data_IF_724223084770
#
_entry.id   IF_724223084770
#
_cell.length_a   1.000
_cell.length_b   1.000
_cell.length_c   1.000
_cell.angle_alpha   90.00
_cell.angle_beta   90.00
_cell.angle_gamma   90.00
#
_symmetry.space_group_name_H-M   'P 1'
#
loop_
_entity.id
_entity.type
_entity.pdbx_description
1 polymer ?
#
# COMPACT_ATOMS: atom_id res chain seq x y z
N UNK A 1 20.43 -44.70 -9.28
CA UNK A 1 20.84 -43.96 -8.79
C UNK A 1 21.35 -43.69 -7.17
N UNK A 2 22.79 -43.57 -6.79
CA UNK A 2 22.89 -43.56 -5.41
C UNK A 2 22.10 -42.41 -5.05
N UNK A 3 21.30 -42.36 -3.62
CA UNK A 3 20.92 -41.94 -2.49
C UNK A 3 22.00 -40.69 -2.14
N UNK A 4 23.02 -40.87 -2.30
CA UNK A 4 24.02 -40.05 -1.68
C UNK A 4 24.47 -38.45 -2.83
N UNK A 5 23.55 -39.06 -4.35
CA UNK A 5 23.74 -37.48 -5.13
C UNK A 5 22.43 -36.60 -5.16
N UNK A 6 21.69 -37.11 -4.50
CA UNK A 6 20.20 -36.06 -4.47
C UNK A 6 20.52 -35.09 -3.39
N UNK A 7 20.01 -33.68 -4.46
CA UNK A 7 20.47 -32.66 -3.47
C UNK A 7 18.77 -32.17 -3.32
N UNK A 8 18.30 -31.50 -2.26
CA UNK A 8 17.00 -30.69 -2.10
C UNK A 8 17.47 -29.41 -2.12
N UNK A 9 16.74 -28.39 -2.48
CA UNK A 9 16.66 -27.07 -2.48
C UNK A 9 15.11 -26.36 -1.93
N UNK A 10 15.73 -25.80 -0.68
CA UNK A 10 14.02 -25.05 -0.31
C UNK A 10 14.53 -23.13 -0.49
N UNK A 11 13.50 -22.57 -1.21
CA UNK A 11 13.03 -21.20 -0.89
C UNK A 11 11.74 -20.65 -0.38
N UNK A 12 11.46 -19.72 0.27
CA UNK A 12 13.02 -18.75 0.49
C UNK A 12 13.86 -19.45 1.56
N UNK A 13 14.99 -19.65 1.76
CA UNK A 13 15.75 -19.97 2.90
C UNK A 13 15.52 -19.46 4.34
N UNK A 14 15.08 -17.65 4.37
CA UNK A 14 14.64 -17.56 5.67
C UNK A 14 13.75 -16.42 5.00
N UNK A 15 13.00 -15.67 6.21
CA UNK A 15 11.89 -14.51 5.82
C UNK A 15 11.54 -14.31 7.44
N UNK A 16 10.95 -12.88 7.20
CA UNK A 16 10.11 -13.01 8.48
C UNK A 16 8.59 -11.74 8.18
N UNK A 17 7.84 -12.52 9.07
CA UNK A 17 6.64 -12.33 8.82
C UNK A 17 5.66 -11.75 10.02
N UNK A 18 4.43 -11.55 10.20
CA UNK A 18 3.76 -11.10 11.05
C UNK A 18 2.62 -12.41 11.55
N UNK A 19 2.40 -12.54 13.34
CA UNK A 19 1.50 -13.40 13.16
C UNK A 19 0.05 -13.62 12.36
N UNK A 20 0.06 -14.85 11.92
CA UNK A 20 -1.52 -15.09 11.21
C UNK A 20 -0.49 -14.61 9.79
N UNK A 21 0.52 -14.37 9.05
CA UNK A 21 0.99 -14.17 7.46
C UNK A 21 1.34 -15.57 7.30
N UNK A 22 0.82 -15.84 5.91
CA UNK A 22 1.12 -16.81 4.78
C UNK A 22 2.22 -17.04 4.16
N UNK A 23 3.64 -17.88 4.58
CA UNK A 23 4.54 -17.93 3.69
C UNK A 23 4.20 -19.03 2.76
N UNK A 24 4.73 -18.85 1.41
CA UNK A 24 4.61 -19.90 0.30
C UNK A 24 6.44 -20.30 0.22
N UNK A 25 6.50 -21.85 0.11
CA UNK A 25 8.11 -22.54 0.13
C UNK A 25 7.63 -23.06 -1.20
N UNK A 26 8.77 -23.22 -1.65
CA UNK A 26 8.95 -24.40 -3.06
C UNK A 26 9.99 -25.03 -2.56
N UNK A 27 10.37 -26.60 -2.66
CA UNK A 27 11.34 -27.25 -2.58
C UNK A 27 11.30 -27.83 -4.09
N UNK A 28 12.71 -27.99 -4.41
CA UNK A 28 13.33 -28.66 -5.83
C UNK A 28 14.11 -29.97 -5.23
N UNK A 29 14.20 -31.16 -5.74
CA UNK A 29 14.65 -32.32 -5.60
C UNK A 29 15.50 -32.79 -6.89
N UNK A 30 16.85 -32.47 -7.25
CA UNK A 30 17.34 -33.33 -7.95
C UNK A 30 18.63 -34.42 -8.12
N UNK A 31 18.86 -35.20 -8.76
CA UNK A 31 18.24 -35.07 -10.23
C UNK A 31 17.21 -36.07 -10.63
N UNK A 32 15.63 -36.33 -9.23
CA UNK A 32 15.26 -36.99 -9.55
C UNK A 32 13.59 -36.44 -9.88
N UNK A 33 13.01 -36.92 -11.36
CA UNK A 33 12.32 -36.08 -12.08
C UNK A 33 10.66 -36.33 -11.39
N UNK A 34 10.60 -37.48 -10.30
CA UNK A 34 9.24 -37.07 -9.73
C UNK A 34 9.33 -35.59 -8.32
N UNK A 35 10.08 -35.32 -8.12
CA UNK A 35 10.67 -33.96 -6.70
C UNK A 35 9.53 -34.17 -5.69
N UNK A 36 9.66 -35.93 -5.54
CA UNK A 36 8.33 -35.54 -4.20
C UNK A 36 9.16 -35.34 -2.86
N UNK A 37 8.56 -34.60 -2.15
CA UNK A 37 9.29 -34.09 -1.03
C UNK A 37 7.82 -34.00 0.47
N UNK A 38 8.79 -34.39 1.19
CA UNK A 38 7.88 -34.39 2.80
C UNK A 38 7.75 -33.25 3.48
N UNK A 39 7.50 -32.54 4.33
CA UNK A 39 7.49 -31.48 4.80
C UNK A 39 7.82 -31.80 6.35
N UNK A 40 8.18 -30.80 7.30
CA UNK A 40 8.06 -31.14 8.72
C UNK A 40 8.09 -29.26 9.01
N UNK A 41 7.74 -28.72 10.47
CA UNK A 41 7.87 -27.89 10.88
C UNK A 41 8.06 -27.83 12.55
N UNK A 42 8.95 -26.89 12.94
CA UNK A 42 9.23 -27.04 14.60
C UNK A 42 7.91 -26.35 15.04
N UNK A 43 6.85 -25.57 14.39
CA UNK A 43 5.60 -25.34 14.72
C UNK A 43 5.11 -24.89 13.73
N UNK A 44 3.74 -23.60 14.06
CA UNK A 44 2.70 -23.45 13.21
C UNK A 44 1.79 -24.05 12.30
N UNK A 45 1.52 -23.90 11.49
CA UNK A 45 0.56 -25.34 10.85
C UNK A 45 0.98 -24.97 9.07
N UNK A 46 1.54 -26.10 8.47
CA UNK A 46 1.44 -26.04 7.10
C UNK A 46 0.22 -26.42 6.30
N UNK A 47 0.50 -26.11 5.38
CA UNK A 47 -0.70 -26.46 4.22
C UNK A 47 -1.21 -28.09 3.32
N UNK A 48 0.08 -28.95 3.58
CA UNK A 48 0.05 -29.97 3.16
C UNK A 48 1.17 -30.72 4.29
N UNK A 49 1.32 -31.94 3.87
CA UNK A 49 2.45 -32.86 4.24
C UNK A 49 3.26 -32.89 3.17
N UNK A 50 2.63 -32.96 1.93
CA UNK A 50 4.11 -33.78 0.77
C UNK A 50 3.73 -32.59 -0.49
N UNK A 51 4.41 -32.71 -1.31
CA UNK A 51 4.05 -32.11 -2.84
C UNK A 51 5.92 -30.58 -2.63
N UNK A 52 6.11 -30.71 -4.13
CA UNK A 52 7.08 -29.49 -4.19
C UNK A 52 7.08 -28.33 -3.62
N UNK A 53 5.43 -27.46 -3.40
CA UNK A 53 5.35 -26.17 -3.05
C UNK A 53 4.73 -26.61 -1.67
N UNK A 54 4.66 -25.73 -0.69
CA UNK A 54 3.81 -25.60 -0.17
C UNK A 54 3.41 -24.18 1.12
N UNK A 55 2.32 -24.35 1.58
CA UNK A 55 1.88 -22.79 2.71
C UNK A 55 2.75 -22.91 3.66
N UNK A 56 2.35 -22.30 4.91
CA UNK A 56 2.85 -22.01 6.25
C UNK A 56 2.50 -20.92 6.65
N UNK A 57 2.03 -20.90 8.13
CA UNK A 57 1.50 -20.01 9.13
C UNK A 57 1.93 -20.36 10.05
N UNK A 58 2.10 -19.20 11.38
CA UNK A 58 2.01 -19.26 12.65
C UNK A 58 1.08 -18.06 13.40
N UNK A 59 0.48 -18.60 14.53
CA UNK A 59 -0.36 -17.66 15.31
C UNK A 59 0.25 -17.15 16.57
N UNK A 60 1.43 -17.55 16.79
CA UNK A 60 2.45 -17.30 18.00
C UNK A 60 3.99 -17.07 17.50
N UNK A 61 4.28 -15.55 17.93
CA UNK A 61 5.52 -15.20 17.35
C UNK A 61 6.54 -16.08 17.75
N UNK A 62 7.84 -15.89 17.59
CA UNK A 62 9.00 -16.85 17.61
C UNK A 62 9.66 -17.15 15.94
N UNK A 63 10.46 -17.67 16.20
CA UNK A 63 11.17 -18.60 15.01
C UNK A 63 11.14 -20.37 14.99
N UNK A 64 10.85 -20.31 13.62
CA UNK A 64 10.40 -21.52 13.05
C UNK A 64 11.43 -21.91 12.28
N UNK A 65 11.53 -23.48 12.07
CA UNK A 65 12.08 -23.93 11.19
C UNK A 65 11.31 -24.68 10.26
N UNK A 66 11.07 -24.81 9.16
CA UNK A 66 10.40 -25.83 7.99
C UNK A 66 11.57 -26.35 7.45
N UNK A 67 11.83 -27.41 7.71
CA UNK A 67 12.19 -28.51 6.77
C UNK A 67 11.64 -29.48 5.05
N UNK A 68 12.22 -29.19 4.44
CA UNK A 68 11.55 -29.98 3.21
C UNK A 68 12.68 -31.26 3.08
N UNK A 69 12.26 -32.81 2.92
CA UNK A 69 13.11 -34.08 2.95
C UNK A 69 12.32 -34.59 1.67
N UNK A 70 13.07 -35.16 0.96
CA UNK A 70 13.35 -35.71 -0.58
C UNK A 70 12.69 -37.33 -0.19
N UNK A 71 11.24 -37.21 -0.44
CA UNK A 71 10.96 -38.61 -0.49
C UNK A 71 11.38 -40.49 -0.94
N UNK A 72 12.21 -39.72 -1.74
CA UNK A 72 12.65 -41.04 -2.64
C UNK A 72 14.22 -40.79 -1.75
N UNK A 73 14.69 -40.03 -1.09
CA UNK A 73 16.47 -39.69 -0.72
C UNK A 73 15.63 -39.40 0.82
N UNK A 74 15.48 -40.22 1.74
CA UNK A 74 14.79 -39.68 3.31
C UNK A 74 15.68 -39.15 4.11
N UNK A 75 17.31 -39.06 3.92
CA UNK A 75 18.69 -38.95 4.45
C UNK A 75 18.97 -37.17 3.67
N UNK A 76 18.11 -36.53 2.83
CA UNK A 76 18.60 -35.71 2.35
C UNK A 76 17.60 -34.79 2.40
N UNK A 77 17.80 -33.71 2.95
CA UNK A 77 16.85 -31.88 3.56
C UNK A 77 17.12 -30.80 2.93
N UNK A 78 16.61 -30.06 2.86
CA UNK A 78 16.78 -28.76 3.06
C UNK A 78 15.67 -28.15 4.07
N UNK A 79 16.19 -26.76 4.69
CA UNK A 79 15.24 -26.01 5.99
C UNK A 79 15.37 -24.66 5.38
N UNK A 80 14.41 -23.93 5.62
CA UNK A 80 13.96 -22.72 5.98
C UNK A 80 13.35 -21.68 7.17
N UNK A 81 14.43 -20.39 7.43
CA UNK A 81 13.68 -20.14 8.88
C UNK A 81 12.97 -19.13 8.72
N UNK A 82 11.64 -19.17 9.66
CA UNK A 82 10.84 -18.34 9.56
C UNK A 82 10.78 -17.47 11.20
N UNK A 83 10.77 -15.83 10.74
CA UNK A 83 10.89 -15.11 12.54
C UNK A 83 9.06 -14.80 11.79
N UNK A 84 8.77 -15.23 12.89
CA UNK A 84 7.56 -14.54 13.51
C UNK A 84 7.09 -13.81 13.94
N UNK A 85 6.70 -12.22 14.36
CA UNK A 85 7.09 -10.98 15.16
C UNK A 85 5.75 -10.68 15.32
N UNK A 86 5.85 -10.24 16.72
CA UNK A 86 4.06 -9.44 17.28
C UNK A 86 4.03 -8.35 16.80
N UNK A 87 2.37 -8.58 15.98
CA UNK A 87 2.19 -7.54 14.77
C UNK A 87 0.94 -6.80 16.03
N UNK A 88 0.92 -7.48 17.34
CA UNK A 88 -0.20 -6.88 18.32
C UNK A 88 0.06 -5.18 18.56
N UNK A 89 0.50 -4.76 18.30
CA UNK A 89 0.92 -3.28 18.99
C UNK A 89 1.03 -2.66 17.51
N UNK A 90 1.14 -2.77 16.38
CA UNK A 90 1.08 -2.39 15.25
C UNK A 90 -0.35 -1.42 15.32
N UNK A 91 -0.25 0.09 14.84
CA UNK A 91 -1.21 0.63 14.47
C UNK A 91 -0.84 1.59 14.01
N UNK A 92 -1.12 1.67 12.69
CA UNK A 92 -0.55 2.46 11.25
C UNK A 92 -1.50 3.77 11.75
N UNK A 93 -0.84 4.66 11.73
CA UNK A 93 -1.59 5.93 10.95
C UNK A 93 -0.47 6.71 9.84
N UNK A 94 -1.89 7.23 8.96
CA UNK A 94 -0.84 8.28 7.79
C UNK A 94 -1.68 9.94 8.10
N UNK A 95 -0.49 10.41 8.22
CA UNK A 95 -0.32 12.06 8.22
C UNK A 95 -0.19 12.85 7.05
N UNK A 96 -1.29 13.83 6.95
CA UNK A 96 -2.32 13.99 7.52
C UNK A 96 -3.22 12.84 6.72
N UNK A 97 -4.37 12.54 7.60
CA UNK A 97 -5.93 11.71 7.60
C UNK A 97 -6.53 12.05 5.83
N UNK A 98 -6.29 13.37 6.01
CA UNK A 98 -7.01 14.15 4.72
C UNK A 98 -6.10 15.30 4.16
N UNK A 99 -6.30 15.69 2.72
CA UNK A 99 -5.60 16.64 1.99
C UNK A 99 -6.31 16.84 0.69
N UNK A 100 -7.03 18.00 0.40
CA UNK A 100 -7.07 18.70 -0.38
C UNK A 100 -5.79 19.00 -1.00
N UNK A 101 -5.79 18.86 -2.64
CA UNK A 101 -5.15 18.99 -3.21
C UNK A 101 -6.03 19.94 -5.07
N UNK A 102 -4.66 20.97 -5.46
CA UNK A 102 -4.94 20.78 -6.68
C UNK A 102 -4.31 20.52 -8.09
N UNK A 103 -4.46 20.66 -9.23
CA UNK A 103 -3.78 19.96 -10.25
C UNK A 103 -2.33 20.74 -10.33
N UNK A 104 -1.42 19.48 -10.20
CA UNK A 104 -0.68 19.69 -10.00
C UNK A 104 0.77 20.07 -8.68
N UNK A 105 -0.30 19.86 -7.91
CA UNK A 105 0.38 19.89 -6.69
C UNK A 105 1.43 18.62 -6.31
N UNK A 106 1.88 18.69 -5.00
CA UNK A 106 2.79 17.62 -4.35
C UNK A 106 2.07 17.81 -2.89
N UNK A 107 2.43 16.66 -2.62
CA UNK A 107 2.41 16.83 -1.02
C UNK A 107 2.98 15.14 -0.47
N UNK A 108 3.58 15.43 0.34
CA UNK A 108 4.42 14.47 1.45
C UNK A 108 3.72 13.55 2.45
N UNK A 109 3.44 12.61 2.49
CA UNK A 109 2.76 11.65 3.86
C UNK A 109 3.17 11.10 4.81
N UNK A 110 2.93 10.86 5.67
CA UNK A 110 3.90 10.35 6.45
C UNK A 110 3.19 9.00 7.02
N UNK A 111 3.31 7.88 7.35
CA UNK A 111 2.89 6.39 8.21
C UNK A 111 3.88 6.37 9.61
N UNK A 112 3.22 6.08 10.68
CA UNK A 112 3.76 6.47 11.88
C UNK A 112 3.09 4.64 12.83
N UNK A 113 3.49 3.74 13.49
CA UNK A 113 2.93 2.82 14.20
C UNK A 113 3.55 1.75 13.50
N UNK A 114 4.36 1.75 12.88
CA UNK A 114 4.76 0.68 12.28
C UNK A 114 5.60 -0.32 13.12
N UNK A 115 6.22 0.05 14.07
CA UNK A 115 7.06 -0.72 15.14
C UNK A 115 8.24 -1.15 14.76
N UNK A 116 9.23 -0.67 13.62
CA UNK A 116 10.06 -0.60 12.82
C UNK A 116 9.91 -1.63 11.57
N UNK A 117 8.86 -2.09 11.27
CA UNK A 117 9.03 -2.97 10.02
C UNK A 117 8.31 -1.92 8.81
N UNK A 118 8.15 -1.26 9.07
CA UNK A 118 8.14 -0.28 7.67
C UNK A 118 7.18 -0.82 6.88
N UNK A 119 6.69 0.06 5.54
CA UNK A 119 5.11 -0.01 5.33
C UNK A 119 5.15 -0.38 3.77
N UNK A 120 4.49 -1.04 2.63
CA UNK A 120 4.08 -0.90 1.68
C UNK A 120 3.13 0.32 0.84
N UNK A 121 3.40 1.04 0.75
CA UNK A 121 2.53 2.08 0.01
C UNK A 121 1.32 1.98 -1.21
N UNK A 122 0.33 2.43 -1.61
CA UNK A 122 -0.81 2.04 -2.33
C UNK A 122 -1.34 3.32 -2.69
N UNK A 123 -1.71 3.46 -3.61
CA UNK A 123 -2.56 4.96 -4.45
C UNK A 123 -3.27 4.47 -5.80
N UNK A 124 -4.69 4.49 -5.03
CA UNK A 124 -5.83 4.65 -6.17
C UNK A 124 -5.65 6.33 -7.45
N UNK A 125 -6.09 6.23 -8.32
CA UNK A 125 -6.45 7.17 -9.57
C UNK A 125 -5.41 7.26 -10.03
N UNK A 126 -4.99 8.93 -10.91
CA UNK A 126 -3.96 8.83 -11.70
C UNK A 126 -3.01 9.81 -11.03
N UNK A 127 -3.04 10.19 -10.13
CA UNK A 127 -1.80 10.30 -9.48
C UNK A 127 -0.48 9.76 -9.30
N UNK A 128 0.69 10.11 -9.11
CA UNK A 128 1.66 9.76 -8.53
C UNK A 128 2.07 9.51 -7.53
N UNK A 129 3.17 8.29 -7.08
CA UNK A 129 3.92 8.76 -5.66
C UNK A 129 5.14 7.99 -5.85
N UNK A 130 5.65 8.35 -5.14
CA UNK A 130 7.32 8.20 -4.81
C UNK A 130 7.37 8.10 -3.47
N UNK A 131 7.95 6.58 -3.45
CA UNK A 131 7.80 6.27 -1.85
C UNK A 131 9.51 6.11 -1.39
N UNK A 132 9.44 6.88 -0.14
CA UNK A 132 10.75 6.73 1.16
C UNK A 132 10.58 6.42 2.38
N UNK A 133 10.77 5.04 2.47
CA UNK A 133 10.05 3.88 3.66
C UNK A 133 9.23 4.45 4.28
N UNK A 134 8.86 5.32 5.55
CA UNK A 134 7.69 5.62 6.08
C UNK A 134 7.06 7.12 5.77
N UNK A 135 7.52 6.99 4.25
CA UNK A 135 7.58 8.66 3.97
C UNK A 135 6.76 8.50 2.27
N UNK A 136 6.16 8.88 1.82
CA UNK A 136 5.55 8.71 0.48
C UNK A 136 4.81 10.25 -0.03
N UNK A 137 5.22 10.74 -1.18
CA UNK A 137 5.10 11.74 -2.07
C UNK A 137 4.29 11.65 -3.15
N UNK A 138 3.11 12.01 -2.97
CA UNK A 138 1.97 12.11 -4.36
C UNK A 138 1.79 13.57 -4.81
N UNK A 139 2.22 13.07 -5.86
CA UNK A 139 2.02 13.94 -6.99
C UNK A 139 0.73 14.31 -7.81
N UNK A 140 -0.33 14.80 -7.86
CA UNK A 140 -1.29 15.26 -8.68
C UNK A 140 -0.98 15.84 -10.22
N UNK A 141 -1.87 14.90 -11.14
CA UNK A 141 -1.00 15.49 -12.47
C UNK A 141 -1.56 16.90 -12.40
N UNK A 142 -0.47 17.35 -13.39
CA UNK A 142 -1.07 19.03 -14.12
C UNK A 142 -2.44 18.74 -15.06
N UNK A 143 -2.78 17.79 -15.46
CA UNK A 143 -4.18 18.41 -16.30
C UNK A 143 -5.19 18.43 -15.71
N UNK A 144 -6.18 19.03 -15.88
CA UNK A 144 -7.59 20.10 -15.34
C UNK A 144 -8.37 19.01 -15.25
N UNK A 145 -8.42 18.63 -13.91
CA UNK A 145 -9.58 17.92 -13.67
C UNK A 145 -10.96 18.24 -13.87
N UNK A 146 -11.88 17.63 -14.39
CA UNK A 146 -13.36 18.17 -14.79
C UNK A 146 -14.56 17.76 -14.15
N UNK A 147 -13.62 17.00 -12.51
CA UNK A 147 -14.69 16.66 -11.84
C UNK A 147 -13.98 16.34 -10.66
N UNK A 148 -14.08 16.92 -9.35
CA UNK A 148 -13.51 16.59 -8.06
C UNK A 148 -13.29 15.13 -8.12
N UNK A 149 -12.25 14.70 -7.51
CA UNK A 149 -11.42 13.78 -7.36
C UNK A 149 -11.27 13.43 -6.28
N UNK A 150 -11.52 12.12 -6.06
CA UNK A 150 -10.43 11.25 -4.61
C UNK A 150 -10.12 10.44 -4.95
N UNK A 151 -8.76 10.90 -4.34
CA UNK A 151 -7.40 9.29 -3.76
C UNK A 151 -7.36 8.81 -2.54
N UNK A 152 -7.13 7.58 -2.75
CA UNK A 152 -6.80 6.82 -1.01
C UNK A 152 -5.48 6.16 -1.35
N UNK A 153 -5.04 6.57 -0.55
CA UNK A 153 -3.85 6.41 -0.17
C UNK A 153 -3.39 5.56 0.83
N UNK A 154 -2.95 4.68 0.94
CA UNK A 154 -3.12 3.44 1.87
C UNK A 154 -1.57 3.01 2.18
N UNK A 155 -1.16 2.81 3.31
CA UNK A 155 0.18 2.18 4.23
C UNK A 155 -0.47 1.25 4.57
N UNK A 156 0.38 -0.20 3.96
CA UNK A 156 0.23 -1.49 4.69
C UNK A 156 1.27 -2.10 5.29
N UNK A 157 1.56 -2.55 6.83
CA UNK A 157 2.60 -2.88 6.93
C UNK A 157 2.89 -3.94 6.75
N UNK A 158 4.50 -3.82 6.38
CA UNK A 158 5.24 -5.23 5.93
C UNK A 158 4.94 -6.40 6.91
N UNK A 159 5.34 -6.12 8.12
CA UNK A 159 4.95 -7.62 9.15
C UNK A 159 3.52 -7.93 9.47
N UNK A 160 2.26 -7.12 8.80
CA UNK A 160 1.57 -7.79 9.12
C UNK A 160 0.67 -6.99 8.44
N UNK A 161 0.11 -7.66 7.06
CA UNK A 161 -0.36 -7.00 5.79
C UNK A 161 -2.00 -7.15 6.23
N UNK A 162 -2.44 -7.25 7.34
CA UNK A 162 -4.03 -6.80 7.35
C UNK A 162 -3.99 -5.55 8.06
N UNK A 163 -2.77 -5.34 8.89
CA UNK A 163 -2.57 -3.92 9.54
C UNK A 163 -2.61 -2.81 8.16
N UNK A 164 -3.62 -2.06 8.44
CA UNK A 164 -3.60 -0.85 7.23
C UNK A 164 -3.99 0.38 8.00
N UNK A 165 -3.44 1.56 7.34
CA UNK A 165 -3.95 3.23 7.41
C UNK A 165 -4.05 4.23 5.98
N UNK A 166 -5.14 4.62 6.15
CA UNK A 166 -5.32 5.74 4.94
C UNK A 166 -5.31 7.18 4.75
N UNK A 167 -5.37 7.70 4.08
CA UNK A 167 -5.63 8.73 4.11
C UNK A 167 -6.54 9.20 2.77
N UNK A 168 -7.16 10.41 2.64
CA UNK A 168 -8.20 10.62 1.70
C UNK A 168 -7.31 11.98 0.83
N UNK A 169 -7.24 12.05 -0.24
CA UNK A 169 -6.70 13.24 -0.70
C UNK A 169 -8.08 13.43 -2.02
N UNK A 170 -8.46 14.55 -2.12
CA UNK A 170 -9.62 15.43 -2.23
C UNK A 170 -8.83 16.00 -3.92
N UNK A 171 -8.69 16.15 -4.50
CA UNK A 171 -8.38 16.81 -5.66
C UNK A 171 -9.70 17.81 -6.22
N UNK A 172 -9.48 18.93 -6.08
CA UNK A 172 -10.62 19.97 -6.44
C UNK A 172 -10.46 19.91 -7.84
N UNK A 173 -11.56 20.22 -8.01
CA UNK A 173 -12.27 20.91 -10.26
C UNK A 173 -11.95 22.10 -10.56
N UNK A 174 -11.71 22.65 -11.54
CA UNK A 174 -11.73 24.17 -11.59
C UNK A 174 -12.85 24.16 -12.38
N UNK A 175 -13.57 23.17 -13.00
CA UNK A 175 -14.63 23.50 -13.22
C UNK A 175 -15.88 23.55 -12.70
N UNK A 176 -16.18 25.05 -12.26
CA UNK A 176 -17.13 25.25 -11.72
C UNK A 176 -18.86 25.06 -11.90
N UNK A 177 -18.39 25.30 -13.09
CA UNK A 177 -19.96 25.28 -13.89
C UNK A 177 -20.97 23.96 -14.22
N UNK A 178 -19.54 22.78 -14.07
CA UNK A 178 -19.84 21.77 -14.65
C UNK A 178 -20.22 21.59 -16.28
N UNK A 179 -19.63 22.45 -17.02
CA UNK A 179 -19.79 22.31 -18.65
C UNK A 179 -19.06 21.43 -19.57
N UNK A 180 -17.63 20.54 -18.31
CA UNK A 180 -16.95 19.65 -18.93
C UNK A 180 -15.33 20.95 -19.61
N UNK A 181 -15.68 22.18 -19.33
CA UNK A 181 -14.41 22.67 -19.55
C UNK A 181 -13.85 23.21 -18.81
N UNK A 182 -12.51 24.06 -18.71
CA UNK A 182 -11.82 24.95 -17.39
C UNK A 182 -11.86 26.41 -18.39
N UNK A 183 -12.52 27.16 -18.16
CA UNK A 183 -12.71 28.43 -19.17
C UNK A 183 -13.57 29.88 -18.66
N UNK A 184 -13.71 31.04 -19.38
CA UNK A 184 -13.93 31.98 -18.74
C UNK A 184 -15.16 32.12 -17.92
N UNK A 185 -15.97 30.99 -18.03
CA UNK A 185 -17.48 31.17 -17.82
C UNK A 185 -16.89 30.11 -16.18
N UNK A 186 -16.31 29.14 -15.80
CA UNK A 186 -16.16 29.24 -14.52
C UNK A 186 -15.64 30.40 -13.51
N UNK A 187 -15.23 31.18 -14.13
CA UNK A 187 -14.41 32.96 -13.84
C UNK A 187 -16.36 33.43 -13.23
N UNK A 188 -17.35 33.18 -13.99
CA UNK A 188 -17.92 33.85 -13.92
C UNK A 188 -18.70 33.19 -12.97
N UNK A 189 -18.53 31.78 -12.92
CA UNK A 189 -19.46 31.29 -12.05
C UNK A 189 -18.82 31.19 -10.57
N UNK A 190 -17.75 31.60 -10.14
CA UNK A 190 -16.99 31.93 -8.87
C UNK A 190 -17.04 33.65 -8.68
N UNK A 191 -17.61 34.31 -9.32
CA UNK A 191 -17.84 35.60 -9.61
C UNK A 191 -19.45 35.70 -8.59
N UNK A 192 -20.18 34.60 -8.76
CA UNK A 192 -21.28 34.67 -8.44
C UNK A 192 -21.22 34.54 -6.04
N UNK A 193 -20.19 34.11 -6.28
CA UNK A 193 -20.10 33.76 -4.77
C UNK A 193 -18.37 34.55 -3.88
N UNK A 194 -17.91 35.19 -5.12
CA UNK A 194 -16.67 36.20 -4.86
C UNK A 194 -17.31 37.36 -3.44
N UNK A 195 -16.31 37.59 -2.20
CA UNK A 195 -16.36 37.76 -0.90
C UNK A 195 -17.51 37.99 -0.17
N UNK A 196 -18.50 37.13 -0.57
CA UNK A 196 -19.67 36.88 0.09
C UNK A 196 -19.37 37.03 2.01
N UNK A 197 -19.91 37.48 2.69
CA UNK A 197 -19.49 37.58 4.60
C UNK A 197 -19.70 36.31 4.86
N UNK A 198 -20.85 35.37 4.23
CA UNK A 198 -20.87 34.34 5.00
C UNK A 198 -21.77 33.61 3.74
N UNK A 199 -20.07 32.78 3.19
CA UNK A 199 -20.47 32.01 1.68
C UNK A 199 -20.64 30.52 2.77
N UNK A 200 -22.22 30.11 1.76
CA UNK A 200 -22.58 28.72 2.20
C UNK A 200 -21.63 27.68 2.34
N UNK A 201 -21.05 26.65 2.95
CA UNK A 201 -20.13 25.30 3.14
C UNK A 201 -20.46 24.84 1.94
N UNK A 202 -21.19 24.82 1.18
CA UNK A 202 -21.47 24.00 -0.20
C UNK A 202 -20.75 24.50 -1.44
N UNK A 203 -20.49 26.03 -0.46
CA UNK A 203 -19.81 26.86 -2.09
C UNK A 203 -18.50 27.19 -1.47
N UNK A 204 -17.86 27.12 -0.88
CA UNK A 204 -17.00 26.80 0.16
C UNK A 204 -15.82 26.15 -0.76
N UNK A 205 -16.91 24.75 -0.22
CA UNK A 205 -15.90 23.38 -0.45
C UNK A 205 -15.57 23.15 -1.98
N UNK A 206 -16.43 23.97 -2.93
CA UNK A 206 -16.61 24.02 -4.62
C UNK A 206 -15.48 25.08 -5.03
N UNK A 207 -15.43 26.25 -4.40
CA UNK A 207 -14.64 27.61 -4.93
C UNK A 207 -13.53 28.15 -4.33
N UNK A 208 -13.87 27.49 -2.53
CA UNK A 208 -12.52 28.37 -1.66
C UNK A 208 -11.31 27.07 -2.54
N UNK A 209 -10.46 27.57 -3.13
CA UNK A 209 -9.43 26.02 -3.39
C UNK A 209 -8.46 26.22 -2.41
N UNK A 210 -8.24 27.30 -2.25
CA UNK A 210 -6.95 27.69 -0.93
C UNK A 210 -7.34 26.77 0.27
N UNK A 211 -8.65 26.65 0.46
CA UNK A 211 -8.82 26.02 1.74
C UNK A 211 -9.00 26.93 3.37
N UNK A 212 -8.99 28.61 2.86
CA UNK A 212 -8.81 29.35 3.61
C UNK A 212 -10.44 29.74 4.27
N UNK A 213 -11.25 29.58 3.66
CA UNK A 213 -13.17 29.69 4.25
C UNK A 213 -13.32 30.85 3.76
N UNK A 214 -12.84 31.89 2.80
CA UNK A 214 -13.31 32.75 1.94
C UNK A 214 -13.06 32.33 0.73
N UNK A 215 -14.12 32.77 -0.57
CA UNK A 215 -13.67 33.17 -2.11
C UNK A 215 -13.41 34.47 -2.51
N UNK A 216 -11.83 34.59 -2.83
CA UNK A 216 -11.21 35.92 -3.00
C UNK A 216 -10.14 35.74 -4.28
N UNK A 217 -9.37 36.60 -4.32
CA UNK A 217 -8.56 37.04 -5.38
C UNK A 217 -7.30 36.06 -5.23
N UNK A 218 -6.76 35.15 -4.38
CA UNK A 218 -6.82 33.74 -4.08
C UNK A 218 -6.96 32.74 -4.76
N UNK A 219 -8.26 32.21 -4.79
CA UNK A 219 -8.65 31.69 -5.35
C UNK A 219 -9.03 31.59 -7.23
N UNK A 220 -9.26 33.17 -7.45
CA UNK A 220 -9.42 33.67 -8.58
C UNK A 220 -8.12 33.96 -9.49
N UNK A 221 -7.13 33.60 -9.01
CA UNK A 221 -5.74 33.31 -9.25
C UNK A 221 -5.17 31.93 -9.56
N UNK A 222 -5.50 30.97 -8.36
CA UNK A 222 -5.72 29.94 -8.96
C UNK A 222 -6.22 28.68 -9.88
N UNK A 223 -7.89 29.83 -10.18
CA UNK A 223 -8.73 29.11 -11.46
C UNK A 223 -7.92 30.00 -12.60
N UNK A 224 -7.67 31.27 -12.25
CA UNK A 224 -6.80 31.80 -13.84
C UNK A 224 -5.69 31.07 -14.34
N UNK A 225 -4.23 30.52 -13.26
CA UNK A 225 -3.40 29.70 -13.49
C UNK A 225 -3.46 28.07 -14.74
N UNK A 226 -4.97 27.98 -14.34
CA UNK A 226 -5.67 26.82 -14.95
C UNK A 226 -6.52 27.05 -16.56
N UNK A 227 -6.86 27.90 -16.98
CA UNK A 227 -7.24 28.65 -18.28
C UNK A 227 -6.17 28.80 -19.32
#
# INVERSE_FOLDING_TARGET
MNPADVNVTLTPPTTTVGVGATVNFTASVAPISDGAVNWTTTGGTLGAATGQTNTWSASTPGTYTITATSAAAPGRSDSATVTVEDSSTINLVVTPATKAMLPGQSFTFTASGDQGGGVNWTLTGTATKVDNGLQTTVTVPSAVPLTTATYTLTATSRLDGSKTAQAVITVKSFDLNGDGAVDTLDILELAKRYELVNVPTTDQAKADFNGDGKIDDTDLSQLLAAI
#
